data_IF_043015892708
#
_entry.id   IF_043015892708
#
_cell.length_a   1.000
_cell.length_b   1.000
_cell.length_c   1.000
_cell.angle_alpha   90.00
_cell.angle_beta   90.00
_cell.angle_gamma   90.00
#
_symmetry.space_group_name_H-M   'P 1'
#
loop_
_entity.id
_entity.type
_entity.pdbx_description
1 polymer ?
#
# COMPACT_ATOMS: atom_id res chain seq x y z
N UNK A 1 -7.84 16.84 2.36
CA UNK A 1 -6.95 16.87 2.98
C UNK A 1 -5.80 17.97 2.98
N UNK A 2 -5.91 19.37 2.59
CA UNK A 2 -5.58 20.55 2.81
C UNK A 2 -5.08 21.07 3.73
N UNK A 3 -6.20 20.53 4.66
CA UNK A 3 -6.82 21.12 6.18
C UNK A 3 -5.59 20.64 7.21
N UNK A 4 -5.72 19.00 6.68
CA UNK A 4 -4.75 18.22 7.72
C UNK A 4 -3.14 18.15 7.48
N UNK A 5 -3.01 18.72 6.11
CA UNK A 5 -1.59 19.15 6.16
C UNK A 5 -0.90 20.41 6.22
N UNK A 6 -1.90 21.62 5.95
CA UNK A 6 -1.77 22.47 7.06
C UNK A 6 -1.84 22.68 8.53
N UNK A 7 -2.64 21.86 9.30
CA UNK A 7 -2.83 22.02 10.96
C UNK A 7 -2.41 20.40 11.35
N UNK A 8 -2.37 19.72 11.08
CA UNK A 8 -2.31 18.07 11.22
C UNK A 8 -3.04 17.61 11.62
N UNK A 9 -3.21 16.29 11.38
CA UNK A 9 -4.66 15.79 11.61
C UNK A 9 -4.92 15.66 13.17
N UNK A 10 -4.25 15.94 13.99
CA UNK A 10 -5.15 15.96 15.90
C UNK A 10 -5.99 17.75 15.98
N UNK A 11 -5.43 18.25 15.34
CA UNK A 11 -5.89 19.58 15.32
C UNK A 11 -6.99 20.05 14.46
N UNK A 12 -7.29 19.53 13.28
CA UNK A 12 -8.47 19.65 12.49
C UNK A 12 -9.81 19.22 13.07
N UNK A 13 -10.60 20.15 12.83
CA UNK A 13 -12.02 19.29 13.89
C UNK A 13 -12.86 19.83 12.34
N UNK A 14 -14.09 19.05 12.71
CA UNK A 14 -15.19 18.53 11.18
C UNK A 14 -15.45 20.06 11.32
N UNK A 15 -15.52 20.70 12.16
CA UNK A 15 -16.65 22.30 11.96
C UNK A 15 -15.20 23.02 11.12
N UNK A 16 -14.12 23.01 11.31
CA UNK A 16 -12.78 23.65 10.47
C UNK A 16 -12.72 22.98 8.92
N UNK A 17 -13.10 22.04 8.70
CA UNK A 17 -13.60 21.24 7.82
C UNK A 17 -14.35 21.74 6.79
N UNK A 18 -15.35 21.51 7.23
CA UNK A 18 -16.87 21.87 6.76
C UNK A 18 -16.78 23.50 6.38
N UNK A 19 -16.25 24.40 7.15
CA UNK A 19 -15.63 26.06 6.91
C UNK A 19 -14.91 25.68 5.76
N UNK A 20 -14.07 25.13 6.07
CA UNK A 20 -12.66 24.93 4.55
C UNK A 20 -13.40 24.74 3.28
N UNK A 21 -14.36 24.08 2.74
CA UNK A 21 -14.71 23.20 2.17
C UNK A 21 -16.15 24.00 1.70
N UNK A 22 -16.56 25.21 2.67
CA UNK A 22 -17.62 25.84 2.20
C UNK A 22 -19.02 25.19 2.42
N UNK A 23 -19.26 24.21 3.09
CA UNK A 23 -19.92 22.84 3.38
C UNK A 23 -21.00 23.44 4.77
N UNK A 24 -22.03 23.38 4.99
CA UNK A 24 -22.48 23.59 6.34
C UNK A 24 -21.82 22.19 7.13
N UNK A 25 -21.82 22.24 8.41
CA UNK A 25 -21.36 21.49 9.45
C UNK A 25 -21.80 19.88 8.80
N UNK A 26 -23.52 20.07 9.17
CA UNK A 26 -24.52 18.95 9.27
C UNK A 26 -24.57 18.65 7.70
N UNK A 27 -24.40 18.69 6.86
CA UNK A 27 -23.50 18.76 5.60
C UNK A 27 -22.61 17.81 5.22
N UNK A 28 -21.61 18.65 6.26
CA UNK A 28 -20.05 17.24 6.03
C UNK A 28 -20.27 16.11 7.16
N UNK A 29 -21.21 16.23 8.43
CA UNK A 29 -21.80 14.65 9.08
C UNK A 29 -22.11 13.89 8.44
N UNK A 30 -23.30 14.58 7.26
CA UNK A 30 -24.39 13.45 6.50
C UNK A 30 -22.97 12.67 5.69
N UNK A 31 -21.82 12.98 4.91
CA UNK A 31 -20.90 12.75 4.26
C UNK A 31 -19.79 11.99 5.18
N UNK A 32 -19.41 12.35 6.38
CA UNK A 32 -18.33 11.56 7.05
C UNK A 32 -18.66 11.70 8.04
N UNK A 33 -19.34 11.07 9.17
CA UNK A 33 -19.33 10.85 10.67
C UNK A 33 -18.41 11.27 11.62
N UNK A 34 -17.02 11.01 10.92
CA UNK A 34 -15.82 11.41 12.13
C UNK A 34 -14.64 11.97 10.78
N UNK A 35 -13.51 12.47 11.93
CA UNK A 35 -12.31 12.44 10.93
C UNK A 35 -11.92 10.95 10.31
N UNK A 36 -12.06 10.20 10.88
CA UNK A 36 -11.41 8.66 10.89
C UNK A 36 -11.98 8.65 9.23
N UNK A 37 -13.42 8.71 9.34
CA UNK A 37 -13.89 8.16 8.01
C UNK A 37 -13.39 9.29 6.89
N UNK A 38 -13.37 10.33 6.87
CA UNK A 38 -12.35 10.71 5.90
C UNK A 38 -11.19 10.43 5.44
N UNK A 39 -10.06 9.87 6.81
CA UNK A 39 -8.93 8.75 5.87
C UNK A 39 -9.56 8.18 5.58
N UNK A 40 -9.99 7.42 6.03
CA UNK A 40 -10.59 5.94 5.37
C UNK A 40 -11.11 6.04 4.03
N UNK A 41 -11.78 6.92 3.31
CA UNK A 41 -12.23 7.54 2.25
C UNK A 41 -10.88 8.12 1.29
N UNK A 42 -9.99 8.56 1.95
CA UNK A 42 -8.73 8.87 1.29
C UNK A 42 -7.88 7.84 1.00
N UNK A 43 -7.70 6.78 1.42
CA UNK A 43 -7.40 5.16 1.37
C UNK A 43 -7.70 5.07 0.62
N UNK A 44 -9.39 4.56 0.04
CA UNK A 44 -10.07 4.05 -0.59
C UNK A 44 -10.07 4.84 -2.14
N UNK A 45 -9.99 6.05 -1.79
CA UNK A 45 -9.23 6.78 -3.40
C UNK A 45 -7.99 6.25 -3.59
N UNK A 46 -7.14 6.40 -2.62
CA UNK A 46 -5.88 6.29 -3.27
C UNK A 46 -5.79 5.09 -3.41
N UNK A 47 -6.27 3.65 -3.25
CA UNK A 47 -6.34 3.09 -3.52
C UNK A 47 -7.12 2.27 -5.05
N UNK A 48 -8.37 3.07 -5.06
CA UNK A 48 -8.28 3.12 -6.54
C UNK A 48 -7.90 3.88 -7.46
N UNK A 49 -7.39 4.93 -7.21
CA UNK A 49 -6.59 5.71 -8.42
C UNK A 49 -5.10 4.93 -8.82
N UNK A 50 -4.38 4.32 -7.95
CA UNK A 50 -3.47 3.19 -7.67
C UNK A 50 -4.05 2.06 -8.82
N UNK A 51 -4.90 1.55 -8.33
CA UNK A 51 -5.69 0.45 -9.24
C UNK A 51 -5.67 0.73 -10.45
N UNK A 52 -6.35 1.82 -11.01
CA UNK A 52 -6.04 2.42 -12.28
C UNK A 52 -4.99 2.37 -12.89
N UNK A 53 -4.00 2.99 -12.43
CA UNK A 53 -2.77 3.44 -12.59
C UNK A 53 -1.69 2.01 -13.07
N UNK A 54 -2.08 1.16 -12.35
CA UNK A 54 -1.48 -0.42 -12.04
C UNK A 54 -2.00 -0.95 -13.05
N UNK A 55 -3.37 -1.06 -13.74
CA UNK A 55 -3.71 -1.33 -14.98
C UNK A 55 -3.27 -1.19 -16.34
N UNK A 56 -2.78 -0.31 -16.07
CA UNK A 56 -1.74 0.86 -17.35
C UNK A 56 -0.72 0.24 -17.18
N UNK A 57 0.02 0.05 -16.45
CA UNK A 57 1.55 -0.91 -16.22
C UNK A 57 1.59 -1.89 -16.22
N UNK A 58 0.08 -2.95 -16.16
CA UNK A 58 0.04 -4.67 -16.42
C UNK A 58 -0.32 -4.35 -17.71
N UNK A 59 -1.09 -4.05 -18.63
CA UNK A 59 -1.43 -3.72 -19.72
C UNK A 59 0.27 -4.41 -20.94
N UNK A 60 0.73 -4.01 -20.77
CA UNK A 60 2.10 -4.31 -21.30
C UNK A 60 3.48 -4.88 -20.62
N UNK A 61 2.83 -5.95 -19.46
CA UNK A 61 4.36 -5.80 -19.25
C UNK A 61 3.35 -7.77 -18.79
N UNK A 62 4.67 -8.52 -18.89
CA UNK A 62 4.37 -9.95 -18.79
C UNK A 62 5.53 -10.73 -17.67
N UNK A 63 6.65 -10.02 -17.38
CA UNK A 63 7.49 -10.87 -16.60
C UNK A 63 6.89 -10.19 -15.06
N UNK A 64 7.37 -10.95 -14.06
CA UNK A 64 6.88 -10.46 -12.87
C UNK A 64 7.54 -9.24 -11.95
N UNK A 65 8.79 -9.32 -12.98
CA UNK A 65 9.43 -7.94 -12.10
C UNK A 65 9.06 -6.71 -12.86
N UNK A 66 8.71 -6.73 -14.10
CA UNK A 66 8.57 -5.60 -15.05
C UNK A 66 7.14 -4.86 -14.44
N UNK A 67 5.83 -6.35 -14.13
CA UNK A 67 4.39 -6.13 -13.17
C UNK A 67 5.07 -5.71 -12.14
N UNK A 68 5.13 -5.56 -11.47
CA UNK A 68 5.15 -5.81 -9.69
C UNK A 68 6.42 -3.91 -9.77
N UNK A 69 7.36 -4.12 -10.58
CA UNK A 69 8.21 -2.89 -10.49
C UNK A 69 7.07 -1.47 -11.21
N UNK A 70 6.40 -1.85 -11.94
CA UNK A 70 4.97 -0.92 -12.87
C UNK A 70 3.83 -0.54 -11.67
N UNK A 71 3.45 -1.79 -10.82
CA UNK A 71 2.53 -1.30 -10.16
C UNK A 71 3.25 -0.69 -8.81
N UNK A 72 4.54 -0.56 -8.07
CA UNK A 72 4.89 0.12 -7.32
C UNK A 72 5.30 1.40 -7.86
N UNK A 73 6.00 1.27 -9.17
CA UNK A 73 5.78 2.71 -9.32
C UNK A 73 4.67 3.57 -9.60
N UNK A 74 3.56 2.97 -10.30
CA UNK A 74 2.01 3.44 -10.28
C UNK A 74 2.12 4.30 -9.02
N UNK A 75 2.00 3.42 -8.33
CA UNK A 75 1.51 4.15 -6.42
C UNK A 75 2.45 5.13 -5.79
N UNK A 76 3.94 5.34 -6.35
CA UNK A 76 4.31 6.47 -5.92
C UNK A 76 3.81 7.49 -7.04
N UNK A 77 3.84 7.41 -8.29
CA UNK A 77 2.99 8.35 -8.85
C UNK A 77 1.52 9.18 -8.61
N UNK A 78 0.80 7.63 -8.12
CA UNK A 78 -0.30 8.09 -7.63
C UNK A 78 -0.76 8.82 -6.00
N UNK A 79 0.43 8.67 -5.37
CA UNK A 79 1.07 8.93 -3.99
C UNK A 79 1.43 10.60 -3.84
N UNK A 80 2.42 10.44 -4.64
CA UNK A 80 3.52 11.75 -4.99
C UNK A 80 2.75 13.13 -4.43
N UNK A 81 1.44 13.59 -5.24
CA UNK A 81 0.66 15.09 -4.31
C UNK A 81 0.44 14.54 -3.27
N UNK A 82 0.21 13.46 -1.99
CA UNK A 82 -0.17 13.46 -1.13
C UNK A 82 1.15 13.24 -0.16
N UNK A 83 2.36 13.08 -0.49
CA UNK A 83 3.57 13.11 0.46
C UNK A 83 3.72 13.81 1.77
N UNK A 84 3.49 15.37 1.67
CA UNK A 84 3.73 16.32 2.51
C UNK A 84 2.75 15.72 3.96
N UNK A 85 1.54 15.20 3.31
CA UNK A 85 0.47 15.25 4.25
C UNK A 85 0.59 13.71 4.65
N UNK A 86 1.13 12.28 4.09
CA UNK A 86 1.22 11.31 4.59
C UNK A 86 2.73 11.04 5.68
N UNK A 87 3.47 12.23 5.17
CA UNK A 87 4.74 12.93 6.48
C UNK A 87 3.79 13.27 7.66
N UNK A 88 3.06 14.19 7.96
CA UNK A 88 2.51 14.14 9.21
C UNK A 88 1.21 13.20 9.77
N UNK A 89 1.26 12.63 8.60
CA UNK A 89 0.12 11.92 9.21
C UNK A 89 0.43 10.80 9.74
N UNK A 90 1.65 9.86 9.53
CA UNK A 90 2.57 8.65 9.37
C UNK A 90 2.33 8.22 11.19
N UNK A 91 2.63 9.43 11.86
CA UNK A 91 2.51 9.11 13.39
C UNK A 91 1.28 8.63 13.96
N UNK A 92 0.63 9.19 13.08
CA UNK A 92 -1.10 8.41 13.75
C UNK A 92 -1.39 7.60 13.18
N UNK A 93 -1.14 7.30 11.96
CA UNK A 93 -1.49 5.68 11.37
C UNK A 93 -0.65 4.56 11.46
N UNK A 94 0.65 4.71 12.00
CA UNK A 94 1.83 3.95 12.92
C UNK A 94 1.45 3.11 14.05
N UNK A 95 0.67 4.11 15.01
CA UNK A 95 0.10 3.84 15.96
C UNK A 95 -0.46 2.48 15.99
N UNK A 96 -0.23 1.23 16.96
CA UNK A 96 -0.59 -0.35 16.14
C UNK A 96 -2.53 -0.13 16.94
N UNK A 97 -2.86 0.54 17.57
CA UNK A 97 -4.18 0.68 18.21
C UNK A 97 -4.55 1.58 17.59
N UNK A 98 -4.32 2.26 16.17
CA UNK A 98 -5.07 3.29 15.61
C UNK A 98 -6.04 2.40 14.70
N UNK A 99 -7.81 3.49 14.20
CA UNK A 99 -8.49 2.80 13.49
C UNK A 99 -7.96 3.16 12.00
N UNK A 100 -7.26 3.55 12.41
CA UNK A 100 -6.63 4.71 10.21
C UNK A 100 -5.10 4.02 10.39
N UNK A 101 -4.10 2.64 11.09
CA UNK A 101 -3.53 2.14 10.71
C UNK A 101 -3.84 1.44 9.39
N UNK A 102 -3.16 1.31 8.13
CA UNK A 102 -3.50 0.28 7.43
C UNK A 102 -3.62 -1.12 7.63
N UNK A 103 -3.21 -1.71 8.60
CA UNK A 103 -3.22 -2.77 9.34
C UNK A 103 -4.57 -2.90 10.07
N UNK A 104 -5.50 -2.05 10.49
CA UNK A 104 -6.64 -2.19 11.38
C UNK A 104 -7.64 -2.89 10.56
N UNK A 105 -8.76 -3.20 11.21
CA UNK A 105 -9.80 -3.91 10.89
C UNK A 105 -10.90 -2.77 10.23
N UNK A 106 -10.69 -1.63 10.69
CA UNK A 106 -11.42 -0.39 9.43
C UNK A 106 -11.06 0.01 8.14
N UNK A 107 -9.54 -0.51 8.28
CA UNK A 107 -9.00 -0.55 6.20
C UNK A 107 -8.49 -2.04 6.14
N UNK A 108 -9.45 -2.88 6.32
CA UNK A 108 -9.61 -4.14 5.85
C UNK A 108 -10.12 -4.29 4.74
N UNK A 109 -11.32 -3.96 4.38
CA UNK A 109 -11.60 -3.40 2.53
C UNK A 109 -10.68 -3.01 1.81
N UNK A 110 -10.35 -1.85 1.87
CA UNK A 110 -8.58 -1.40 1.37
C UNK A 110 -7.67 -2.38 0.97
N UNK A 111 -7.47 -2.80 2.13
CA UNK A 111 -6.17 -3.63 2.08
C UNK A 111 -6.33 -4.89 1.47
N UNK A 112 -7.71 -5.60 1.35
CA UNK A 112 -8.28 -6.77 0.62
C UNK A 112 -8.01 -6.33 -0.51
N UNK A 113 -8.49 -5.48 -1.37
CA UNK A 113 -8.46 -4.66 -2.56
C UNK A 113 -6.92 -4.19 -3.06
N UNK A 114 -6.27 -3.43 -2.28
CA UNK A 114 -4.83 -3.82 -2.51
C UNK A 114 -3.77 -5.44 -2.99
N UNK A 115 -4.47 -6.02 -2.13
CA UNK A 115 -3.86 -7.68 -2.07
C UNK A 115 -4.34 -7.98 -3.29
N UNK A 116 -5.93 -8.20 -3.73
CA UNK A 116 -6.20 -8.62 -5.13
C UNK A 116 -5.33 -7.75 -6.07
N UNK A 117 -4.63 -6.90 -6.04
CA UNK A 117 -3.95 -5.96 -7.40
C UNK A 117 -2.61 -6.68 -7.59
N UNK A 118 -2.07 -7.15 -5.85
CA UNK A 118 -0.69 -7.75 -6.13
C UNK A 118 -1.20 -9.56 -6.63
N UNK A 119 -2.54 -9.92 -6.70
CA UNK A 119 -2.77 -11.24 -6.99
C UNK A 119 -2.53 -11.63 -8.45
N UNK A 120 -3.13 -10.20 -8.81
CA UNK A 120 -3.19 -9.83 -10.68
C UNK A 120 -1.77 -10.08 -10.83
N UNK A 121 -0.91 -9.03 -10.44
CA UNK A 121 0.49 -8.83 -10.87
C UNK A 121 1.38 -10.74 -11.14
N UNK A 122 0.66 -11.03 -9.79
CA UNK A 122 1.51 -12.71 -9.60
C UNK A 122 0.64 -13.51 -10.82
N UNK A 123 -0.49 -13.55 -10.74
CA UNK A 123 -0.91 -14.47 -12.05
C UNK A 123 -0.68 -14.08 -13.52
N UNK A 124 -0.89 -12.79 -13.78
CA UNK A 124 -0.52 -12.51 -15.21
C UNK A 124 1.28 -12.41 -15.28
N UNK A 125 1.63 -12.95 -14.64
CA UNK A 125 3.24 -13.16 -15.01
C UNK A 125 3.92 -14.70 -15.27
N UNK A 126 5.23 -14.33 -16.05
CA UNK A 126 5.95 -15.70 -15.64
C UNK A 126 6.52 -16.55 -14.76
N UNK A 127 6.25 -15.75 -13.67
CA UNK A 127 6.58 -16.74 -12.48
C UNK A 127 5.69 -17.91 -12.24
N UNK A 128 6.68 -19.32 -12.22
CA UNK A 128 6.62 -20.33 -11.69
C UNK A 128 7.03 -20.52 -10.11
N UNK A 129 6.13 -20.75 -9.59
CA UNK A 129 5.83 -21.36 -7.92
C UNK A 129 5.12 -22.37 -7.56
N UNK A 130 5.30 -22.79 -6.43
CA UNK A 130 4.43 -23.76 -5.65
C UNK A 130 3.79 -23.15 -5.00
N UNK A 131 2.28 -24.32 -5.23
CA UNK A 131 1.06 -23.62 -4.90
C UNK A 131 1.01 -22.72 -3.35
N UNK A 132 1.59 -23.39 -2.63
CA UNK A 132 1.44 -23.08 -1.09
C UNK A 132 2.17 -21.13 -1.04
N UNK A 133 3.22 -21.17 -1.36
CA UNK A 133 3.44 -20.15 -1.59
C UNK A 133 3.10 -18.69 -2.47
N UNK A 134 2.43 -19.18 -3.67
CA UNK A 134 1.89 -18.71 -4.68
C UNK A 134 0.61 -17.84 -4.07
N UNK A 135 -0.27 -18.56 -3.19
CA UNK A 135 -0.89 -18.39 -2.42
C UNK A 135 -0.96 -17.18 -1.27
N UNK A 136 0.57 -17.34 -0.85
CA UNK A 136 0.57 -16.51 0.04
C UNK A 136 1.28 -15.01 -0.08
N UNK A 137 1.82 -15.24 -1.65
CA UNK A 137 3.47 -13.97 -2.42
C UNK A 137 2.37 -12.71 -2.34
N UNK A 138 0.82 -12.82 -2.40
CA UNK A 138 0.07 -11.51 -2.76
C UNK A 138 0.26 -10.50 -1.47
N UNK A 139 -0.28 -11.32 -0.82
CA UNK A 139 -0.05 -10.79 1.25
C UNK A 139 1.43 -10.24 1.33
N UNK A 140 2.08 -10.94 1.28
CA UNK A 140 4.19 -10.46 1.15
C UNK A 140 3.83 -9.36 0.29
N UNK A 141 3.58 -9.15 -0.92
CA UNK A 141 4.13 -8.23 -1.88
C UNK A 141 3.51 -6.66 -1.41
N UNK A 142 2.15 -6.93 -0.98
CA UNK A 142 1.40 -5.66 0.17
C UNK A 142 1.94 -5.32 1.12
N UNK A 143 2.71 -6.23 2.06
CA UNK A 143 3.55 -6.08 3.33
C UNK A 143 4.91 -5.56 2.29
N UNK A 144 5.56 -5.45 1.26
CA UNK A 144 6.15 -4.94 0.94
C UNK A 144 6.24 -3.98 0.59
N UNK A 145 5.19 -3.58 -0.52
CA UNK A 145 4.80 -2.03 -0.20
C UNK A 145 4.61 -0.87 0.58
N UNK A 146 3.64 -1.82 1.87
CA UNK A 146 4.54 -0.67 3.33
C UNK A 146 5.28 -0.83 3.68
N UNK A 147 6.86 -1.56 3.59
CA UNK A 147 8.06 -1.00 3.35
C UNK A 147 8.38 0.08 2.71
N UNK A 148 8.11 -0.13 1.25
CA UNK A 148 8.68 1.13 0.32
C UNK A 148 7.61 2.47 0.69
N UNK A 149 6.32 2.22 1.14
CA UNK A 149 5.76 3.50 1.77
C UNK A 149 6.25 4.04 2.73
N UNK A 150 6.83 2.78 3.36
CA UNK A 150 7.73 3.87 4.64
C UNK A 150 8.63 3.92 4.78
N UNK A 151 9.24 3.90 3.94
CA UNK A 151 10.73 4.68 2.76
C UNK A 151 10.27 5.76 2.20
N UNK A 152 8.83 6.04 1.86
CA UNK A 152 8.98 6.67 0.43
C UNK A 152 8.56 7.93 1.22
N UNK A 153 7.43 7.81 2.99
CA UNK A 153 7.12 8.64 3.76
C UNK A 153 8.80 9.56 4.49
N UNK A 154 9.52 9.31 4.37
CA UNK A 154 11.23 10.03 4.75
C UNK A 154 11.86 10.43 3.54
N UNK A 155 11.39 9.81 2.08
CA UNK A 155 12.45 10.45 1.52
C UNK A 155 12.01 11.74 0.82
N UNK A 156 13.25 12.60 1.24
CA UNK A 156 13.69 14.05 1.07
C UNK A 156 13.78 14.26 -0.24
N UNK A 157 14.29 13.72 -1.39
CA UNK A 157 14.77 13.16 -2.48
C UNK A 157 13.94 14.53 -4.06
N UNK A 158 14.09 15.22 -4.47
CA UNK A 158 13.46 15.25 -5.55
C UNK A 158 12.24 14.17 -5.83
N UNK A 159 11.06 14.56 -6.62
CA UNK A 159 10.13 13.55 -6.85
C UNK A 159 10.33 11.83 -6.33
N UNK A 160 10.38 12.05 -4.94
CA UNK A 160 10.96 11.28 -4.33
C UNK A 160 11.86 9.63 -5.21
N UNK A 161 13.09 10.28 -5.68
CA UNK A 161 13.63 9.50 -6.83
C UNK A 161 14.25 8.35 -5.86
N UNK A 162 15.29 8.51 -4.31
CA UNK A 162 15.48 7.24 -3.91
C UNK A 162 14.37 6.22 -3.78
N UNK A 163 13.18 6.53 -3.34
CA UNK A 163 12.03 5.67 -3.11
C UNK A 163 12.07 4.95 -4.70
N UNK A 164 11.61 5.78 -6.02
CA UNK A 164 11.68 5.15 -6.95
C UNK A 164 13.13 4.14 -7.31
N UNK A 165 14.13 4.56 -7.14
CA UNK A 165 15.43 3.27 -7.00
C UNK A 165 15.35 2.01 -6.52
N UNK A 166 15.18 2.26 -4.95
CA UNK A 166 14.56 1.01 -3.91
C UNK A 166 13.56 0.56 -5.23
N UNK A 167 12.82 0.54 -5.34
CA UNK A 167 11.46 -0.07 -6.47
C UNK A 167 12.54 -1.03 -7.57
N UNK A 168 13.28 -0.20 -8.44
CA UNK A 168 13.86 -0.82 -9.18
C UNK A 168 15.07 -1.79 -9.16
N UNK A 169 15.43 -1.22 -7.87
CA UNK A 169 16.63 -2.30 -7.44
C UNK A 169 15.82 -3.43 -6.43
N UNK A 170 15.32 -3.19 -6.01
CA UNK A 170 14.60 -4.34 -4.85
C UNK A 170 13.59 -5.38 -5.43
N UNK A 171 12.93 -5.18 -6.76
CA UNK A 171 12.42 -5.85 -7.23
C UNK A 171 12.85 -7.15 -8.09
N UNK A 172 14.03 -7.09 -8.78
CA UNK A 172 14.93 -8.03 -9.38
C UNK A 172 15.55 -8.94 -8.23
N UNK A 173 15.84 -8.67 -7.10
CA UNK A 173 16.01 -8.90 -5.87
C UNK A 173 15.14 -10.39 -5.29
N UNK A 174 14.22 -9.48 -5.31
CA UNK A 174 12.48 -10.44 -4.54
C UNK A 174 12.29 -11.23 -6.17
N UNK A 175 12.36 -10.96 -7.37
CA UNK A 175 12.14 -12.09 -8.52
C UNK A 175 13.54 -13.13 -8.52
N UNK A 176 14.22 -12.68 -8.53
CA UNK A 176 15.61 -13.96 -8.01
C UNK A 176 15.21 -14.56 -7.08
N UNK A 177 15.13 -14.34 -5.70
CA UNK A 177 14.75 -15.13 -4.60
C UNK A 177 13.64 -15.65 -4.59
N UNK A 178 12.07 -15.61 -5.31
CA UNK A 178 11.31 -16.26 -5.64
C UNK A 178 11.53 -17.55 -7.00
N UNK A 179 12.43 -17.11 -7.67
CA UNK A 179 13.09 -18.47 -8.84
C UNK A 179 13.67 -19.25 -7.51
N UNK A 180 15.32 -19.08 -6.85
CA UNK A 180 15.59 -19.66 -6.23
C UNK A 180 15.15 -21.13 -5.37
N UNK A 181 13.52 -20.29 -4.94
CA UNK A 181 12.93 -21.33 -4.16
C UNK A 181 12.25 -22.83 -4.88
N UNK A 182 12.54 -22.77 -6.38
CA UNK A 182 12.15 -24.04 -7.24
C UNK A 182 13.27 -25.16 -7.40
N UNK A 183 14.27 -24.35 -6.89
CA UNK A 183 15.72 -25.12 -6.92
C UNK A 183 15.66 -26.30 -6.10
N UNK A 184 16.35 -27.10 -6.48
CA UNK A 184 16.42 -28.39 -5.29
C UNK A 184 17.55 -28.10 -4.21
N UNK A 185 16.58 -28.27 -3.02
CA UNK A 185 17.69 -27.98 -2.02
C UNK A 185 17.57 -26.89 -0.93
N UNK A 186 16.50 -25.65 -1.23
CA UNK A 186 16.18 -24.55 -1.08
C UNK A 186 14.90 -24.96 -0.44
N UNK A 187 14.04 -25.61 -0.69
CA UNK A 187 12.35 -26.19 -0.97
C UNK A 187 12.23 -25.74 0.84
N UNK A 188 12.89 -26.61 1.68
CA UNK A 188 13.05 -25.69 3.29
C UNK A 188 12.77 -24.06 3.26
N UNK A 189 13.17 -23.34 2.92
CA UNK A 189 12.75 -21.75 3.00
C UNK A 189 11.48 -21.59 2.39
N UNK A 190 11.08 -22.23 1.47
CA UNK A 190 10.00 -21.79 1.23
C UNK A 190 8.34 -22.19 2.53
N UNK A 191 9.22 -23.47 3.50
CA UNK A 191 7.89 -24.19 4.06
C UNK A 191 8.08 -22.70 5.64
N UNK A 192 9.27 -22.43 5.62
CA UNK A 192 9.55 -21.29 6.41
C UNK A 192 9.01 -19.84 6.30
N UNK A 193 8.93 -19.30 4.91
CA UNK A 193 8.21 -18.22 5.04
C UNK A 193 6.51 -18.67 5.03
N UNK A 194 5.96 -19.18 4.24
CA UNK A 194 4.75 -19.48 4.16
C UNK A 194 4.10 -20.02 5.84
N UNK A 195 5.38 -20.58 7.00
CA UNK A 195 4.88 -20.23 8.06
C UNK A 195 5.22 -19.10 8.82
N UNK A 196 5.58 -18.09 8.20
CA UNK A 196 6.16 -16.74 8.85
C UNK A 196 5.01 -16.31 8.33
N UNK A 197 4.33 -16.18 7.21
CA UNK A 197 3.22 -15.24 6.90
C UNK A 197 2.07 -15.95 7.59
N UNK A 198 1.80 -17.21 8.40
CA UNK A 198 0.97 -17.60 8.41
C UNK A 198 0.84 -17.27 9.91
N UNK A 199 1.92 -16.97 10.57
CA UNK A 199 2.37 -16.92 11.79
C UNK A 199 1.68 -15.40 11.84
N UNK A 200 1.82 -14.20 10.84
CA UNK A 200 1.46 -12.99 11.17
C UNK A 200 0.30 -12.91 10.77
N UNK A 201 -0.23 -13.61 10.09
CA UNK A 201 -2.13 -13.35 10.39
C UNK A 201 -2.71 -13.49 11.75
N UNK A 202 -2.99 -11.83 12.45
CA UNK A 202 -3.61 -12.00 13.49
C UNK A 202 -4.63 -13.31 13.55
N UNK A 203 -4.92 -13.89 14.36
CA UNK A 203 -6.03 -15.13 14.83
C UNK A 203 -7.30 -14.37 15.13
N UNK A 204 -8.53 -14.66 14.22
CA UNK A 204 -9.77 -14.13 14.07
C UNK A 204 -10.35 -14.07 15.41
#
# INVERSE_FOLDING_TARGET
MQLFRTNGYEKATMRAIADRAGVSIGNAYYYFSSKEHLIQAYYDRINAEHAAAASEALAGATTFADRLTGVLLAWVDVAEPYHEFAGKFFKTAAEPTSPLSPFSSESETTRLASIDLFREVVEGSDLKLAKALRTELPELLWLTQMGVVLFWVHDSSEDQQRTRQLVRQAVPVVDRALRLTRLPGVSGLVDDVVGLVRTLRPSG
#
